data_IF_076682647715
#
_entry.id   IF_076682647715
#
_cell.length_a   1.000
_cell.length_b   1.000
_cell.length_c   1.000
_cell.angle_alpha   90.00
_cell.angle_beta   90.00
_cell.angle_gamma   90.00
#
_symmetry.space_group_name_H-M   'P 1'
#
loop_
_entity.id
_entity.type
_entity.pdbx_description
1 polymer ?
#
# COMPACT_ATOMS: atom_id res chain seq x y z
N UNK A 1 6.75 13.89 -21.07
CA UNK A 1 6.89 14.98 -19.62
C UNK A 1 5.93 14.47 -18.71
N UNK A 2 5.22 13.35 -18.70
CA UNK A 2 4.54 12.07 -17.77
C UNK A 2 5.39 11.38 -17.17
N UNK A 3 5.95 10.94 -17.68
CA UNK A 3 6.92 9.84 -17.40
C UNK A 3 8.16 9.94 -16.27
N UNK A 4 8.77 11.38 -16.10
CA UNK A 4 9.88 11.80 -15.68
C UNK A 4 8.79 12.49 -13.98
N UNK A 5 7.84 13.05 -14.38
CA UNK A 5 7.04 12.87 -12.75
C UNK A 5 6.92 11.43 -12.24
N UNK A 6 6.07 10.41 -13.34
CA UNK A 6 5.54 9.62 -12.68
C UNK A 6 6.81 8.21 -11.81
N UNK A 7 8.19 8.24 -12.80
CA UNK A 7 9.30 7.89 -12.04
C UNK A 7 9.59 9.11 -10.75
N UNK A 8 9.60 10.38 -10.28
CA UNK A 8 9.89 10.60 -9.28
C UNK A 8 8.71 10.27 -7.99
N UNK A 9 7.46 10.31 -8.45
CA UNK A 9 6.31 9.72 -7.42
C UNK A 9 6.69 8.20 -6.92
N UNK A 10 7.38 7.09 -7.88
CA UNK A 10 7.85 6.24 -7.39
C UNK A 10 8.88 5.83 -6.70
N UNK A 11 9.87 6.84 -6.98
CA UNK A 11 10.74 6.99 -6.28
C UNK A 11 10.77 7.32 -4.34
N UNK A 12 9.79 8.38 -4.67
CA UNK A 12 9.45 8.77 -3.51
C UNK A 12 8.28 7.58 -2.80
N UNK A 13 7.80 7.20 -3.14
CA UNK A 13 7.12 5.76 -2.59
C UNK A 13 7.67 4.62 -1.91
N UNK A 14 8.59 4.79 -2.80
CA UNK A 14 9.48 3.47 -2.33
C UNK A 14 10.69 3.86 -1.33
N UNK A 15 10.73 5.30 -1.45
CA UNK A 15 11.84 5.71 -0.09
C UNK A 15 10.65 5.90 1.16
N UNK A 16 9.66 6.07 1.10
CA UNK A 16 8.82 5.98 2.14
C UNK A 16 8.44 4.30 2.60
N UNK A 17 7.64 3.47 1.82
CA UNK A 17 7.59 2.18 1.97
C UNK A 17 9.14 2.11 3.34
N UNK A 18 10.17 2.18 2.41
CA UNK A 18 11.74 1.59 3.04
C UNK A 18 11.70 2.56 4.66
N UNK A 19 11.23 3.64 4.61
CA UNK A 19 10.84 4.29 5.88
C UNK A 19 10.41 3.41 6.99
N UNK A 20 8.77 3.24 6.23
CA UNK A 20 7.84 2.67 6.97
C UNK A 20 8.12 1.08 7.49
N UNK A 21 8.76 0.60 6.79
CA UNK A 21 9.07 -0.59 7.39
C UNK A 21 9.92 0.02 9.38
N UNK A 22 11.30 0.31 8.91
CA UNK A 22 11.91 1.19 9.50
C UNK A 22 11.57 1.37 11.14
N UNK A 23 10.02 2.08 10.89
CA UNK A 23 9.40 3.35 11.51
C UNK A 23 8.51 1.80 12.22
N UNK A 24 8.32 0.71 11.68
CA UNK A 24 7.61 -0.57 12.13
C UNK A 24 8.11 -1.47 12.86
N UNK A 25 9.22 -1.29 13.31
CA UNK A 25 10.26 -2.54 13.44
C UNK A 25 10.60 -3.35 12.71
N UNK A 26 10.07 -3.38 11.53
CA UNK A 26 10.22 -5.04 10.76
C UNK A 26 11.51 -4.55 10.20
N UNK A 27 12.04 -6.15 10.04
CA UNK A 27 13.29 -6.29 9.08
C UNK A 27 12.51 -6.15 8.01
N UNK A 28 13.42 -5.87 6.94
CA UNK A 28 12.79 -5.48 5.58
C UNK A 28 13.80 -4.89 4.72
N UNK A 29 13.32 -5.05 3.35
CA UNK A 29 14.02 -4.16 1.76
C UNK A 29 12.74 -3.90 1.17
N UNK A 30 12.52 -2.27 0.37
CA UNK A 30 11.71 -2.30 -0.69
C UNK A 30 13.10 -1.88 -2.01
N UNK A 31 12.27 -2.50 -3.21
CA UNK A 31 13.06 -2.06 -4.39
C UNK A 31 12.20 -2.10 -5.09
N UNK A 32 12.69 -1.37 -6.35
CA UNK A 32 12.09 -1.57 -7.91
C UNK A 32 12.23 -2.51 -8.67
N UNK A 33 11.56 -3.21 -9.27
CA UNK A 33 11.95 -4.71 -10.09
C UNK A 33 11.48 -3.96 -11.73
N UNK A 34 12.17 -4.77 -12.60
CA UNK A 34 12.16 -4.50 -14.11
C UNK A 34 10.92 -3.93 -14.93
N UNK A 35 9.57 -4.34 -13.75
CA UNK A 35 8.34 -4.00 -14.75
C UNK A 35 7.76 -3.10 -13.68
N UNK A 36 8.65 -1.87 -13.20
CA UNK A 36 8.40 -0.89 -12.31
C UNK A 36 7.14 -1.12 -11.18
N UNK A 37 7.41 -2.20 -10.27
CA UNK A 37 6.76 -2.35 -9.35
C UNK A 37 7.30 -2.27 -8.18
N UNK A 38 7.07 -2.13 -7.22
CA UNK A 38 7.52 -1.92 -5.94
C UNK A 38 7.32 -2.84 -5.24
N UNK A 39 8.80 -4.18 -5.10
CA UNK A 39 8.92 -5.42 -4.20
C UNK A 39 9.42 -4.75 -2.71
N UNK A 40 8.25 -5.30 -1.85
CA UNK A 40 8.61 -5.04 -0.15
C UNK A 40 8.89 -6.86 0.21
N UNK A 41 9.84 -7.04 0.73
CA UNK A 41 10.29 -8.26 1.21
C UNK A 41 10.33 -7.97 2.69
N UNK A 42 9.65 -8.42 3.72
CA UNK A 42 9.80 -8.93 5.19
C UNK A 42 9.31 -10.05 5.71
N UNK A 43 10.72 -10.65 6.59
CA UNK A 43 9.97 -12.03 7.69
C UNK A 43 9.55 -12.86 7.25
N UNK A 44 10.04 -12.89 5.54
CA UNK A 44 8.92 -14.11 5.15
C UNK A 44 8.17 -13.58 4.01
N UNK A 45 7.62 -12.50 4.20
CA UNK A 45 6.38 -12.08 3.44
C UNK A 45 6.92 -11.40 1.92
N UNK A 46 6.53 -11.55 0.97
CA UNK A 46 6.79 -10.93 0.31
C UNK A 46 5.17 -9.96 -0.48
N UNK A 47 5.67 -8.42 -0.86
CA UNK A 47 4.35 -8.02 -1.30
C UNK A 47 4.42 -7.25 -2.46
N UNK A 48 3.96 -7.50 -3.27
CA UNK A 48 4.06 -6.54 -4.58
C UNK A 48 3.50 -5.75 -5.04
N UNK A 49 3.99 -4.34 -4.89
CA UNK A 49 2.96 -3.38 -4.97
C UNK A 49 3.11 -2.87 -7.16
N UNK A 50 2.09 -2.71 -7.66
CA UNK A 50 1.59 -2.29 -8.86
C UNK A 50 1.11 -0.83 -9.20
N UNK A 51 1.26 -0.58 -10.42
CA UNK A 51 0.29 0.25 -10.47
C UNK A 51 -0.89 -0.11 -11.21
N UNK A 52 -2.23 0.81 -10.77
CA UNK A 52 -3.60 0.13 -11.22
C UNK A 52 -3.86 0.43 -12.95
N UNK A 53 -4.47 -0.07 -13.48
CA UNK A 53 -5.04 0.38 -14.58
C UNK A 53 -5.82 1.85 -14.54
N UNK A 54 -5.19 2.56 -15.46
CA UNK A 54 -5.98 3.82 -15.43
C UNK A 54 -7.61 4.00 -15.01
N UNK A 55 -8.51 2.84 -15.47
CA UNK A 55 -9.87 3.03 -15.71
C UNK A 55 -10.32 2.58 -14.17
N UNK A 56 -9.47 2.10 -13.72
CA UNK A 56 -10.25 2.30 -11.99
C UNK A 56 -9.93 3.21 -10.93
N UNK A 57 -10.84 3.22 -9.67
CA UNK A 57 -10.77 3.98 -8.97
C UNK A 57 -9.98 3.83 -7.65
N UNK A 58 -9.14 3.08 -8.22
CA UNK A 58 -7.94 2.93 -7.13
C UNK A 58 -6.49 2.87 -7.93
N UNK A 59 -5.67 3.68 -7.23
CA UNK A 59 -4.20 3.81 -7.80
C UNK A 59 -2.98 2.59 -7.66
N UNK A 60 -3.24 1.70 -7.04
CA UNK A 60 -2.54 1.13 -6.62
C UNK A 60 -2.54 -0.68 -6.59
N UNK A 61 -2.03 -1.65 -7.12
CA UNK A 61 -3.01 -3.31 -6.85
C UNK A 61 -1.86 -3.82 -5.79
N UNK A 62 -1.89 -5.02 -4.90
CA UNK A 62 -0.96 -5.44 -3.82
C UNK A 62 -1.45 -6.78 -3.48
N UNK A 63 -0.21 -7.04 -4.34
CA UNK A 63 -0.51 -8.97 -4.03
C UNK A 63 0.12 -9.00 -3.00
N UNK A 64 -0.56 -9.72 -2.36
CA UNK A 64 0.28 -10.50 -0.81
C UNK A 64 -0.12 -11.73 -0.67
N UNK A 65 0.33 -13.09 -0.33
CA UNK A 65 0.44 -14.17 -0.38
C UNK A 65 -0.76 -14.53 -1.58
N UNK A 66 -0.75 -14.14 -2.79
CA UNK A 66 -1.14 -14.77 -3.55
C UNK A 66 -2.48 -13.96 -3.60
N UNK A 67 -2.96 -13.23 -2.86
CA UNK A 67 -4.35 -12.49 -3.09
C UNK A 67 -4.49 -10.80 -3.91
N UNK A 68 -5.37 -10.59 -4.19
CA UNK A 68 -5.08 -8.92 -4.47
C UNK A 68 -5.75 -8.27 -3.45
N UNK A 69 -5.12 -6.89 -3.33
CA UNK A 69 -5.61 -5.98 -2.39
C UNK A 69 -5.61 -4.88 -3.47
N UNK A 70 -5.86 -3.67 -2.58
CA UNK A 70 -6.36 -1.90 -3.56
C UNK A 70 -6.43 -1.04 -2.72
N UNK A 71 -5.04 -0.29 -3.31
CA UNK A 71 -5.25 1.30 -2.34
C UNK A 71 -5.77 2.76 -3.38
N UNK A 72 -6.21 3.57 -2.94
CA UNK A 72 -6.26 4.62 -3.83
C UNK A 72 -5.77 5.87 -3.18
N UNK A 73 -4.84 5.71 -2.13
CA UNK A 73 -4.21 6.65 -1.45
C UNK A 73 -2.92 5.88 -0.55
N UNK A 74 -1.48 7.02 -0.72
CA UNK A 74 -0.49 6.61 0.11
C UNK A 74 -0.88 5.89 1.63
N UNK A 75 -1.86 7.05 2.12
CA UNK A 75 -2.37 6.09 3.57
C UNK A 75 -2.78 4.66 3.48
N UNK A 76 -3.68 4.17 2.93
CA UNK A 76 -4.47 3.04 2.26
C UNK A 76 -3.53 2.04 1.97
N UNK A 77 -2.26 2.36 1.30
CA UNK A 77 -1.33 1.29 0.51
C UNK A 77 -0.21 1.24 1.95
N UNK A 78 -0.27 2.23 2.83
CA UNK A 78 0.76 1.96 4.22
C UNK A 78 -0.31 0.87 5.16
N UNK A 79 -1.35 1.70 5.15
CA UNK A 79 -2.38 0.59 5.97
C UNK A 79 -1.94 -0.76 5.52
N UNK A 80 -2.27 -1.30 3.93
CA UNK A 80 -2.69 -2.61 4.06
C UNK A 80 -1.62 -3.34 3.81
N UNK A 81 -0.07 -2.34 3.81
CA UNK A 81 1.23 -2.98 3.94
C UNK A 81 1.69 -3.61 5.17
N UNK A 82 1.06 -2.58 6.21
CA UNK A 82 1.62 -2.29 7.46
C UNK A 82 0.23 -3.99 7.72
N UNK A 83 -1.21 -3.70 7.31
CA UNK A 83 -1.68 -4.79 8.15
C UNK A 83 -1.35 -6.26 7.37
N UNK A 84 -0.49 -6.22 6.29
CA UNK A 84 -0.25 -7.61 6.20
C UNK A 84 0.96 -8.20 6.30
N UNK A 85 2.24 -7.19 7.08
CA UNK A 85 3.66 -6.89 7.51
C UNK A 85 4.05 -7.68 9.02
N UNK A 86 3.15 -6.94 9.98
CA UNK A 86 2.72 -6.37 11.09
C UNK A 86 1.61 -7.43 12.07
N UNK A 87 1.88 -8.70 12.41
CA UNK A 87 1.02 -9.24 12.72
C UNK A 87 -0.02 -9.33 14.18
N UNK A 88 0.74 -7.55 14.94
CA UNK A 88 0.72 -7.32 15.94
C UNK A 88 -0.23 -5.98 15.75
N UNK A 89 -0.31 -5.47 14.44
CA UNK A 89 -1.08 -4.28 13.75
C UNK A 89 -2.21 -4.61 13.93
N UNK A 90 -2.88 -3.78 14.61
CA UNK A 90 -4.46 -3.58 15.35
C UNK A 90 -5.31 -2.47 14.87
N UNK A 91 -5.89 -2.25 13.57
CA UNK A 91 -6.09 -1.12 12.73
C UNK A 91 -7.32 -0.91 13.58
N UNK A 92 -7.40 0.06 13.70
CA UNK A 92 -8.60 1.28 14.47
C UNK A 92 -9.80 0.95 13.50
N UNK A 93 -11.06 0.32 14.34
CA UNK A 93 -12.18 0.28 13.36
C UNK A 93 -13.28 1.21 14.05
N UNK A 94 -13.61 2.33 13.14
CA UNK A 94 -14.55 3.01 13.16
C UNK A 94 -15.97 1.77 12.80
N UNK A 95 -16.81 2.52 13.93
CA UNK A 95 -18.34 1.69 13.64
C UNK A 95 -18.87 2.95 13.32
N UNK A 96 -19.24 3.00 11.69
CA UNK A 96 -20.47 3.89 11.59
C UNK A 96 -21.91 3.37 11.80
N UNK A 97 -22.09 3.74 13.08
CA UNK A 97 -23.70 3.81 13.39
C UNK A 97 -24.53 4.98 11.81
N UNK A 98 -25.15 3.79 11.24
CA UNK A 98 -26.24 4.44 10.45
C UNK A 98 -26.69 5.54 11.13
N UNK A 99 -26.84 6.84 10.53
CA UNK A 99 -27.36 8.31 10.67
C UNK A 99 -28.92 8.29 10.62
N UNK A 100 -29.96 7.92 11.74
CA UNK A 100 -31.42 7.62 10.85
C UNK A 100 -32.13 9.16 9.97
N UNK A 101 -31.27 8.73 8.75
CA UNK A 101 -31.70 10.21 7.94
C UNK A 101 -33.71 9.68 8.11
N UNK A 102 -34.36 11.04 9.07
CA UNK A 102 -35.91 11.62 8.93
C UNK A 102 -35.95 11.47 7.26
N UNK A 103 -37.39 11.18 6.71
CA UNK A 103 -37.73 11.70 5.79
C UNK A 103 -37.93 13.18 5.57
N UNK A 104 -38.33 13.68 4.64
CA UNK A 104 -38.69 15.35 4.74
C UNK A 104 -40.09 15.02 5.26
#
# INVERSE_FOLDING_TARGET
>A
MSDARTNSVDEALLALVASSLAMWGRSGSARQDEADNIIVESEGHVVRIARAAPDVPFRWSLTIDGRERVASSVTGLLRVLRSSLDPDFRPSRVRIAPIEIAPP
#
